data_IF_139164745006
#
_entry.id   IF_139164745006
#
_cell.length_a   1.000
_cell.length_b   1.000
_cell.length_c   1.000
_cell.angle_alpha   90.00
_cell.angle_beta   90.00
_cell.angle_gamma   90.00
#
_symmetry.space_group_name_H-M   'P 1'
#
loop_
_entity.id
_entity.type
_entity.pdbx_description
1 polymer ?
#
# COMPACT_ATOMS: atom_id res chain seq x y z
N UNK A 1 -10.65 7.78 3.58
CA UNK A 1 -9.30 8.42 3.17
C UNK A 1 -8.61 9.06 4.46
N UNK A 2 -7.21 8.67 4.27
CA UNK A 2 -5.91 9.47 5.31
C UNK A 2 -5.50 10.72 4.71
N UNK A 3 -5.27 11.79 5.80
CA UNK A 3 -4.42 13.19 5.40
C UNK A 3 -3.06 12.56 5.16
N UNK A 4 -2.52 12.85 4.43
CA UNK A 4 -0.56 13.17 4.20
C UNK A 4 -0.44 15.10 4.09
N UNK A 5 0.65 14.98 4.96
CA UNK A 5 0.83 16.17 4.30
C UNK A 5 2.37 15.88 3.78
N UNK A 6 2.59 16.68 2.93
CA UNK A 6 4.06 16.19 1.55
C UNK A 6 4.77 17.97 1.49
N UNK A 7 5.82 18.04 1.86
CA UNK A 7 6.79 19.10 1.75
C UNK A 7 6.79 19.28 0.32
N UNK A 8 6.98 20.01 -0.57
CA UNK A 8 7.40 20.20 -1.67
C UNK A 8 7.50 21.57 -2.10
N UNK A 9 8.70 21.64 -3.15
CA UNK A 9 9.41 22.86 -3.22
C UNK A 9 8.15 23.90 -3.81
N UNK A 10 8.85 25.69 -4.04
CA UNK A 10 7.68 26.18 -4.56
C UNK A 10 7.16 26.57 -5.95
N UNK A 11 8.43 25.88 -6.53
CA UNK A 11 8.03 25.85 -8.00
C UNK A 11 7.03 24.69 -8.63
N UNK A 12 7.39 23.47 -7.55
CA UNK A 12 6.52 22.31 -8.03
C UNK A 12 5.15 23.05 -7.70
N UNK A 13 4.82 23.62 -6.47
CA UNK A 13 3.42 24.34 -5.85
C UNK A 13 2.87 25.02 -7.36
N UNK A 14 3.79 25.83 -7.78
CA UNK A 14 2.84 26.72 -8.82
C UNK A 14 3.02 25.52 -10.11
N UNK A 15 3.45 25.00 -10.58
CA UNK A 15 3.35 23.91 -11.50
C UNK A 15 2.65 22.85 -11.52
N UNK A 16 1.67 22.52 -10.05
CA UNK A 16 0.67 21.77 -9.97
C UNK A 16 -0.58 22.41 -9.89
N UNK A 17 -0.57 23.52 -9.39
CA UNK A 17 -1.40 24.69 -9.47
C UNK A 17 -2.22 25.17 -10.92
N UNK A 18 -1.01 25.46 -11.81
CA UNK A 18 -1.04 25.43 -13.10
C UNK A 18 -1.71 24.13 -14.11
N UNK A 19 -1.23 23.14 -13.72
CA UNK A 19 -1.55 21.86 -14.21
C UNK A 19 -3.01 21.63 -13.56
N UNK A 20 -3.45 21.58 -12.18
CA UNK A 20 -4.95 21.47 -12.09
C UNK A 20 -5.97 22.71 -12.63
N UNK A 21 -5.78 23.57 -13.06
CA UNK A 21 -6.14 24.85 -13.78
C UNK A 21 -6.67 24.50 -15.13
N UNK A 22 -5.94 23.92 -15.91
CA UNK A 22 -5.61 23.52 -17.25
C UNK A 22 -6.47 22.18 -17.57
N UNK A 23 -6.48 21.30 -16.53
CA UNK A 23 -7.82 19.96 -16.59
C UNK A 23 -8.97 20.74 -16.25
N UNK A 24 -8.72 21.71 -15.22
CA UNK A 24 -10.49 22.01 -14.69
C UNK A 24 -10.95 21.07 -13.22
N UNK A 25 -9.61 20.58 -12.94
CA UNK A 25 -9.93 19.59 -11.30
C UNK A 25 -9.04 20.93 -10.02
N UNK A 26 -9.39 20.42 -8.96
CA UNK A 26 -8.88 20.43 -7.62
C UNK A 26 -7.07 20.27 -7.99
N UNK A 27 -6.67 21.01 -6.62
CA UNK A 27 -5.46 20.54 -6.97
C UNK A 27 -4.82 19.06 -6.09
N UNK A 28 -6.10 18.67 -5.28
CA UNK A 28 -6.26 17.46 -4.44
C UNK A 28 -6.56 16.22 -5.29
N UNK A 29 -7.55 16.63 -6.16
CA UNK A 29 -7.63 15.62 -7.33
C UNK A 29 -6.68 15.21 -8.40
N UNK A 30 -5.94 16.38 -8.62
CA UNK A 30 -4.47 16.55 -9.95
C UNK A 30 -3.90 15.65 -9.03
N UNK A 31 -3.58 15.73 -7.95
CA UNK A 31 -2.36 15.06 -7.28
C UNK A 31 -2.56 13.53 -6.90
N UNK A 32 -4.07 13.12 -6.76
CA UNK A 32 -4.37 11.94 -6.90
C UNK A 32 -4.45 10.94 -7.96
N UNK A 33 -4.95 11.59 -9.09
CA UNK A 33 -4.80 11.20 -10.64
C UNK A 33 -3.28 11.01 -10.59
N UNK A 34 -2.30 11.92 -10.54
CA UNK A 34 -1.04 11.61 -10.80
C UNK A 34 -0.33 10.58 -10.41
N UNK A 35 -0.81 10.53 -9.18
CA UNK A 35 -0.18 9.77 -7.65
C UNK A 35 -0.48 7.76 -8.44
N UNK A 36 -2.21 8.06 -8.93
CA UNK A 36 -2.79 6.82 -8.96
C UNK A 36 -1.80 6.31 -10.55
N UNK A 37 -1.61 7.62 -11.55
CA UNK A 37 -0.87 6.83 -13.05
C UNK A 37 0.46 6.16 -12.00
N UNK A 38 0.93 6.95 -11.57
CA UNK A 38 2.48 6.51 -11.19
C UNK A 38 2.56 5.39 -11.01
N UNK A 39 1.63 5.22 -9.64
CA UNK A 39 1.80 3.73 -9.33
C UNK A 39 1.02 2.58 -9.96
N UNK A 40 0.34 2.91 -10.84
CA UNK A 40 0.09 1.91 -12.23
C UNK A 40 0.42 1.60 -12.70
N UNK A 41 1.74 2.15 -13.71
CA UNK A 41 2.83 2.10 -14.43
C UNK A 41 3.92 1.36 -13.26
N UNK A 42 4.12 1.67 -11.97
CA UNK A 42 4.90 1.06 -10.95
C UNK A 42 4.67 -0.58 -10.68
N UNK A 43 5.60 -1.36 -9.88
CA UNK A 43 5.34 -3.22 -9.93
C UNK A 43 4.12 -2.53 -9.08
N UNK A 44 3.45 -3.75 -9.65
CA UNK A 44 1.76 -3.47 -8.97
C UNK A 44 2.11 -3.93 -7.56
N UNK A 45 1.05 -2.94 -6.55
CA UNK A 45 1.01 -3.41 -5.07
C UNK A 45 0.66 -4.77 -5.14
N UNK A 46 2.31 -5.71 -5.20
CA UNK A 46 1.71 -7.59 -5.28
C UNK A 46 1.76 -7.05 -3.42
N UNK A 47 0.34 -6.93 -3.24
CA UNK A 47 -0.14 -7.41 -1.91
C UNK A 47 0.91 -8.85 -1.58
N UNK A 48 1.96 -8.84 -0.54
CA UNK A 48 2.62 -9.52 -0.27
C UNK A 48 2.24 -10.94 0.07
N UNK A 49 2.14 -12.08 -1.12
CA UNK A 49 1.84 -12.98 -1.35
C UNK A 49 1.83 -13.53 0.09
N UNK A 50 2.61 -13.49 1.12
CA UNK A 50 2.66 -13.98 2.12
C UNK A 50 1.76 -12.84 3.29
N UNK A 51 1.76 -11.72 2.94
CA UNK A 51 0.04 -11.18 3.95
C UNK A 51 -1.07 -12.05 3.37
N UNK A 52 -0.87 -12.16 2.00
CA UNK A 52 -2.39 -13.28 2.02
C UNK A 52 -2.74 -14.87 2.61
N UNK A 53 -1.00 -14.82 2.97
CA UNK A 53 -1.32 -16.48 3.52
C UNK A 53 -1.13 -16.17 4.73
N UNK A 54 -1.36 -14.89 5.75
CA UNK A 54 -1.64 -14.64 7.11
C UNK A 54 -3.10 -15.64 7.67
N UNK A 55 -3.49 -16.11 7.92
CA UNK A 55 -4.85 -16.54 8.56
C UNK A 55 -5.14 -17.52 7.27
N UNK A 56 -4.71 -17.99 6.56
CA UNK A 56 -5.02 -18.66 5.08
C UNK A 56 -5.47 -19.77 5.51
N UNK A 57 -4.85 -20.43 6.54
CA UNK A 57 -4.98 -21.78 7.35
C UNK A 57 -5.91 -21.94 8.59
N UNK A 58 -7.30 -22.15 8.77
CA UNK A 58 -7.60 -22.40 10.03
C UNK A 58 -7.66 -23.48 10.84
N UNK A 59 -6.61 -23.64 11.47
CA UNK A 59 -5.87 -24.42 12.86
C UNK A 59 -5.72 -23.72 14.26
N UNK A 60 -6.27 -24.13 14.89
CA UNK A 60 -5.68 -24.17 16.41
C UNK A 60 -4.60 -24.07 16.70
N UNK A 61 -4.12 -22.73 17.32
CA UNK A 61 -2.86 -22.94 17.89
C UNK A 61 -2.09 -23.96 18.78
N UNK A 62 -1.24 -24.93 18.45
CA UNK A 62 -0.65 -25.93 19.17
C UNK A 62 0.36 -24.80 20.58
N UNK A 63 0.59 -25.20 21.45
CA UNK A 63 1.07 -25.02 22.82
C UNK A 63 2.71 -26.07 22.54
N UNK A 64 2.50 -27.07 21.94
CA UNK A 64 3.35 -27.69 22.05
C UNK A 64 3.71 -28.49 20.45
N UNK A 65 4.75 -27.11 20.07
CA UNK A 65 4.72 -27.61 18.97
C UNK A 65 6.02 -29.13 18.03
N UNK A 66 7.21 -29.35 19.00
CA UNK A 66 7.49 -30.44 19.35
C UNK A 66 7.03 -31.31 19.08
N UNK A 67 5.75 -31.86 19.92
CA UNK A 67 4.84 -32.98 20.43
C UNK A 67 4.48 -32.91 19.00
N UNK A 68 3.85 -32.18 18.19
CA UNK A 68 3.24 -32.07 16.86
C UNK A 68 3.75 -32.70 16.09
N UNK A 69 5.01 -31.94 15.90
CA UNK A 69 6.19 -32.59 14.60
C UNK A 69 6.95 -33.41 14.63
N UNK A 70 7.65 -34.03 15.90
CA UNK A 70 8.54 -34.65 15.60
C UNK A 70 7.42 -36.38 16.73
N UNK A 71 6.20 -36.09 17.42
CA UNK A 71 6.08 -36.94 18.13
C UNK A 71 6.33 -37.22 18.76
N UNK A 72 5.54 -37.76 20.00
CA UNK A 72 6.38 -38.23 21.72
C UNK A 72 6.86 -39.66 21.35
N UNK A 73 8.45 -39.38 20.69
CA UNK A 73 9.25 -40.57 20.94
C UNK A 73 9.39 -40.75 22.41
N UNK A 74 9.23 -41.84 22.80
CA UNK A 74 9.62 -41.73 24.14
C UNK A 74 9.22 -43.37 25.18
#
# INVERSE_FOLDING_TARGET
MRRIQLYIDDDIDEALSAAAARRGVSRSAYVRDAVRSCLADGPETISDPLDALVGSVDVEPSDDLDAVIYGTDS
#
